data_IF_201092680277
#
_entry.id   IF_201092680277
#
_cell.length_a   1.000
_cell.length_b   1.000
_cell.length_c   1.000
_cell.angle_alpha   90.00
_cell.angle_beta   90.00
_cell.angle_gamma   90.00
#
_symmetry.space_group_name_H-M   'P 1'
#
loop_
_entity.id
_entity.type
_entity.pdbx_description
1 polymer ?
#
# COMPACT_ATOMS: atom_id res chain seq x y z
N UNK A 1 4.19 26.37 14.83
CA UNK A 1 3.78 25.11 13.89
C UNK A 1 4.82 25.18 12.65
N UNK A 2 5.65 24.10 12.97
CA UNK A 2 6.48 23.51 10.87
C UNK A 2 5.00 23.68 10.27
N UNK A 3 5.01 24.34 8.85
CA UNK A 3 3.96 24.41 8.39
C UNK A 3 4.19 23.00 7.25
N UNK A 4 3.24 21.92 7.63
CA UNK A 4 3.09 20.69 7.15
C UNK A 4 3.23 20.87 5.45
N UNK A 5 4.21 19.55 4.91
CA UNK A 5 4.17 19.89 3.16
C UNK A 5 2.08 20.20 2.44
N UNK A 6 2.59 21.04 1.20
CA UNK A 6 1.36 21.16 1.07
C UNK A 6 0.81 20.46 0.31
N UNK A 7 1.21 19.13 -0.42
CA UNK A 7 0.37 17.70 -0.46
C UNK A 7 0.19 16.98 0.54
N UNK A 8 0.91 16.96 1.96
CA UNK A 8 -0.45 16.67 3.45
C UNK A 8 -1.25 17.12 3.73
N UNK A 9 -1.23 19.05 3.33
CA UNK A 9 -2.39 19.86 3.56
C UNK A 9 -3.47 19.08 2.97
N UNK A 10 -3.23 18.63 1.22
CA UNK A 10 -4.09 18.61 0.62
C UNK A 10 -4.55 17.23 0.60
N UNK A 11 -4.17 15.91 1.26
CA UNK A 11 -4.15 14.71 1.63
C UNK A 11 -5.27 14.58 2.88
N UNK A 12 -5.07 15.77 3.98
CA UNK A 12 -6.07 16.05 4.38
C UNK A 12 -7.57 16.47 3.90
N UNK A 13 -7.05 17.52 3.48
CA UNK A 13 -8.71 18.46 2.67
C UNK A 13 -9.50 17.27 2.29
N UNK A 14 -8.82 16.79 1.17
CA UNK A 14 -9.61 15.99 0.92
C UNK A 14 -10.65 14.50 1.04
N UNK A 15 -9.68 14.17 2.60
CA UNK A 15 -10.54 13.03 3.46
C UNK A 15 -11.42 13.28 3.85
N UNK A 16 -11.91 12.57 4.46
CA UNK A 16 -13.80 12.52 5.30
C UNK A 16 -13.29 13.73 6.92
N UNK A 17 -12.22 13.27 6.98
CA UNK A 17 -11.65 14.20 8.52
C UNK A 17 -11.52 15.64 8.34
N UNK A 18 -11.57 16.07 7.13
CA UNK A 18 -11.90 17.84 7.57
C UNK A 18 -11.05 18.74 7.72
N UNK A 19 -10.89 19.99 7.27
CA UNK A 19 -9.85 21.10 7.87
C UNK A 19 -9.28 20.77 9.30
N UNK A 20 -10.79 21.58 9.82
CA UNK A 20 -10.58 21.62 11.28
C UNK A 20 -9.78 20.91 12.05
N UNK A 21 -9.89 19.26 11.57
CA UNK A 21 -9.40 18.60 12.69
C UNK A 21 -7.88 18.46 12.53
N UNK A 22 -7.40 18.97 11.48
CA UNK A 22 -5.88 18.96 10.99
C UNK A 22 -4.56 19.34 12.35
N UNK A 23 -5.22 20.37 13.15
CA UNK A 23 -4.92 20.58 14.37
C UNK A 23 -4.75 19.56 15.11
N UNK A 24 -5.75 18.48 15.02
CA UNK A 24 -5.52 17.30 16.26
C UNK A 24 -3.94 16.57 15.69
N UNK A 25 -3.97 16.63 15.04
CA UNK A 25 -2.57 15.37 14.20
C UNK A 25 -1.26 16.05 14.31
N UNK A 26 -0.09 14.99 14.35
CA UNK A 26 1.72 15.77 14.52
C UNK A 26 2.28 15.11 12.95
N UNK A 27 2.22 15.37 12.04
CA UNK A 27 3.20 14.74 11.32
C UNK A 27 4.29 14.05 11.57
N UNK A 28 4.45 12.91 11.63
CA UNK A 28 5.35 12.18 12.27
C UNK A 28 7.18 11.51 11.46
N UNK A 29 6.45 11.16 10.17
CA UNK A 29 6.86 10.58 8.92
C UNK A 29 6.32 10.97 8.12
N UNK A 30 7.10 12.00 7.13
CA UNK A 30 6.60 11.92 5.33
C UNK A 30 7.75 12.02 4.33
N UNK A 31 7.82 10.86 3.93
CA UNK A 31 8.83 10.88 2.70
C UNK A 31 8.37 10.79 0.99
N UNK A 32 8.36 12.53 0.47
CA UNK A 32 7.80 12.63 -0.64
C UNK A 32 7.62 11.93 -1.76
N UNK A 33 7.07 11.55 -2.57
CA UNK A 33 6.89 10.61 -3.97
C UNK A 33 6.55 10.92 -5.05
N UNK A 34 6.79 10.81 -6.15
CA UNK A 34 6.59 11.23 -7.60
C UNK A 34 5.49 9.99 -7.78
N UNK A 35 4.33 10.53 -8.30
CA UNK A 35 3.35 9.38 -8.23
C UNK A 35 2.93 9.05 -9.85
N UNK A 36 2.88 7.44 -9.51
CA UNK A 36 2.83 6.99 -10.72
C UNK A 36 1.06 6.23 -11.33
N UNK A 37 0.72 6.80 -12.35
CA UNK A 37 -0.99 6.50 -12.62
C UNK A 37 -0.39 4.36 -13.29
N UNK A 38 -1.42 4.08 -13.29
CA UNK A 38 -1.36 2.80 -13.37
C UNK A 38 -1.67 2.57 -14.68
N UNK A 39 -1.66 1.69 -15.76
CA UNK A 39 -2.32 1.03 -16.91
C UNK A 39 -2.73 -0.18 -16.32
N UNK A 40 -3.86 -0.74 -16.81
CA UNK A 40 -4.00 -2.26 -16.41
C UNK A 40 -4.21 -2.35 -15.15
N UNK A 41 -4.10 -3.91 -14.72
CA UNK A 41 -4.10 -4.54 -13.61
C UNK A 41 -2.94 -4.66 -12.83
N UNK A 42 -2.14 -3.47 -13.33
CA UNK A 42 -0.70 -3.50 -12.53
C UNK A 42 -0.43 -2.82 -10.92
N UNK A 43 -1.35 -2.49 -10.44
CA UNK A 43 -1.40 -1.89 -9.26
C UNK A 43 -0.34 -2.05 -8.07
N UNK A 44 0.24 -3.46 -7.66
CA UNK A 44 1.29 -3.83 -7.27
C UNK A 44 2.56 -3.10 -7.85
N UNK A 45 2.54 -3.76 -9.16
CA UNK A 45 3.83 -3.21 -9.50
C UNK A 45 4.23 -1.69 -9.85
N UNK A 46 3.05 -0.64 -9.94
CA UNK A 46 2.95 0.60 -9.57
C UNK A 46 3.37 1.06 -8.80
N UNK A 47 2.88 0.48 -7.37
CA UNK A 47 2.99 0.90 -5.98
C UNK A 47 4.92 0.34 -5.78
N UNK A 48 5.12 -0.66 -5.95
CA UNK A 48 6.39 -1.33 -6.13
C UNK A 48 7.51 -0.18 -6.75
N UNK A 49 7.29 -0.24 -8.25
CA UNK A 49 7.85 1.00 -9.18
C UNK A 49 7.83 2.29 -7.95
N UNK A 50 6.80 3.11 -7.81
CA UNK A 50 6.72 3.89 -6.73
C UNK A 50 8.23 3.88 -5.37
N UNK A 51 7.85 2.64 -4.62
CA UNK A 51 8.93 2.61 -3.63
C UNK A 51 10.46 2.16 -3.50
N UNK A 52 10.13 1.59 -5.37
CA UNK A 52 12.25 1.09 -5.55
C UNK A 52 12.89 2.96 -6.21
N UNK A 53 12.08 3.63 -6.74
CA UNK A 53 12.32 4.62 -6.71
C UNK A 53 12.54 5.81 -5.86
N UNK A 54 11.31 5.49 -4.89
CA UNK A 54 12.20 6.39 -3.69
C UNK A 54 13.25 6.31 -2.97
N UNK A 55 13.77 5.08 -3.31
CA UNK A 55 14.95 4.26 -2.55
C UNK A 55 16.21 4.03 -3.57
N UNK A 56 15.91 5.36 -4.55
CA UNK A 56 16.74 5.54 -5.85
C UNK A 56 17.47 3.99 -6.38
N UNK A 57 16.47 2.93 -7.15
CA UNK A 57 16.75 2.06 -7.65
C UNK A 57 16.59 2.66 -9.29
N UNK A 58 15.99 3.87 -9.73
CA UNK A 58 15.79 4.75 -11.23
C UNK A 58 14.78 3.21 -11.87
N UNK A 59 13.96 2.37 -11.78
CA UNK A 59 13.24 1.73 -12.79
C UNK A 59 11.82 2.23 -12.95
N UNK A 60 11.44 1.61 -13.87
CA UNK A 60 10.14 1.74 -14.71
C UNK A 60 9.38 0.72 -14.24
N UNK A 61 7.71 1.15 -14.44
CA UNK A 61 6.52 0.09 -14.40
C UNK A 61 6.90 -0.91 -15.35
N UNK A 62 7.01 -0.98 -16.71
CA UNK A 62 7.41 -1.62 -17.42
C UNK A 62 8.80 -2.98 -17.02
N UNK A 63 9.97 -2.45 -16.23
CA UNK A 63 10.90 -3.01 -16.14
C UNK A 63 10.43 -4.30 -15.33
N UNK A 64 9.70 -3.65 -14.46
CA UNK A 64 9.57 -4.37 -13.32
C UNK A 64 8.24 -5.39 -13.48
N UNK A 65 7.46 -5.14 -14.74
CA UNK A 65 6.68 -6.00 -15.00
C UNK A 65 7.47 -7.21 -15.87
N UNK A 66 8.13 -6.83 -17.30
CA UNK A 66 8.87 -7.54 -18.21
C UNK A 66 9.44 -9.17 -16.85
N UNK A 67 10.40 -8.07 -15.81
CA UNK A 67 10.80 -9.09 -15.16
C UNK A 67 9.90 -10.27 -14.05
N UNK A 68 8.55 -9.35 -13.51
CA UNK A 68 7.95 -10.42 -12.99
C UNK A 68 7.20 -11.26 -13.80
N UNK A 69 6.96 -10.83 -15.34
CA UNK A 69 6.55 -11.99 -16.06
C UNK A 69 7.84 -13.29 -16.55
N UNK A 70 8.65 -12.76 -16.52
CA UNK A 70 10.34 -13.84 -16.72
C UNK A 70 10.26 -14.72 -15.03
N UNK A 71 9.85 -14.20 -13.95
CA UNK A 71 9.97 -15.17 -13.06
C UNK A 71 8.54 -15.89 -13.07
N UNK A 72 7.63 -15.81 -13.66
CA UNK A 72 5.89 -16.32 -13.70
C UNK A 72 5.41 -16.23 -13.03
N UNK A 73 5.32 -14.45 -12.20
CA UNK A 73 4.31 -14.05 -11.06
C UNK A 73 3.63 -13.34 -11.78
N UNK A 74 3.11 -13.21 -12.80
CA UNK A 74 1.81 -12.15 -13.55
C UNK A 74 2.03 -12.76 -14.74
N UNK A 75 0.88 -12.11 -15.57
CA UNK A 75 0.46 -12.53 -16.54
C UNK A 75 0.02 -11.10 -17.46
N UNK A 76 -0.87 -10.49 -16.76
CA UNK A 76 -1.13 -8.68 -16.84
C UNK A 76 -0.57 -7.65 -16.54
N UNK A 77 0.12 -7.82 -15.16
CA UNK A 77 0.38 -7.13 -13.92
C UNK A 77 -0.02 -7.34 -12.52
N UNK A 78 -0.71 -8.18 -12.47
CA UNK A 78 -1.47 -8.72 -11.43
C UNK A 78 -0.68 -9.05 -10.20
N UNK A 79 -0.68 -8.90 -9.03
CA UNK A 79 0.26 -9.90 -7.96
C UNK A 79 -0.75 -9.84 -6.74
N UNK A 80 -0.79 -11.28 -6.89
CA UNK A 80 -1.55 -11.64 -5.76
C UNK A 80 -0.97 -12.32 -4.76
N UNK A 81 0.36 -12.38 -4.68
CA UNK A 81 1.10 -12.78 -3.72
C UNK A 81 2.19 -12.43 -3.22
N UNK A 82 2.26 -11.90 -1.77
CA UNK A 82 3.11 -10.62 -1.56
C UNK A 82 4.58 -11.39 -0.94
N UNK A 83 4.80 -12.78 -0.85
CA UNK A 83 5.40 -13.45 -0.13
C UNK A 83 6.97 -13.32 -2.00
N UNK A 84 6.14 -12.97 -3.19
CA UNK A 84 6.99 -12.88 -4.27
C UNK A 84 8.12 -11.92 -3.82
N UNK A 85 7.56 -10.25 -3.66
CA UNK A 85 7.92 -9.26 -3.69
C UNK A 85 9.30 -9.24 -3.25
N UNK A 86 10.02 -9.82 -1.90
CA UNK A 86 11.05 -9.56 -1.64
C UNK A 86 12.40 -10.43 -2.73
N UNK A 87 11.58 -11.60 -3.49
CA UNK A 87 12.66 -11.82 -4.76
C UNK A 87 12.44 -11.01 -5.79
N UNK A 88 11.63 -10.57 -5.88
CA UNK A 88 11.42 -9.01 -7.23
C UNK A 88 12.44 -8.29 -6.80
N UNK A 89 12.49 -7.41 -6.17
CA UNK A 89 12.93 -6.11 -5.34
C UNK A 89 14.37 -6.58 -5.14
N UNK A 90 14.84 -7.90 -4.87
CA UNK A 90 16.34 -8.65 -5.04
C UNK A 90 16.55 -8.37 -6.38
N UNK A 91 15.95 -8.50 -7.75
CA UNK A 91 16.78 -8.42 -8.86
C UNK A 91 16.92 -7.34 -9.10
N UNK A 92 16.65 -6.06 -8.46
CA UNK A 92 16.86 -4.61 -8.73
C UNK A 92 17.45 -4.09 -7.90
N UNK A 93 18.55 -4.91 -6.76
CA UNK A 93 19.33 -4.47 -6.21
C UNK A 93 18.87 -3.96 -4.95
N UNK A 94 17.17 -3.98 -4.72
CA UNK A 94 16.77 -3.38 -3.21
C UNK A 94 16.44 -4.70 -1.97
N UNK A 95 16.74 -4.60 -1.00
CA UNK A 95 16.00 -5.80 0.00
C UNK A 95 14.73 -4.98 0.28
N UNK A 96 14.09 -5.86 0.51
CA UNK A 96 12.60 -5.67 0.69
C UNK A 96 12.48 -6.90 1.86
N UNK A 97 11.45 -6.55 3.13
CA UNK A 97 11.52 -7.47 3.97
C UNK A 97 9.74 -7.96 4.03
N UNK A 98 9.31 -9.05 4.31
CA UNK A 98 7.85 -9.60 4.21
C UNK A 98 7.66 -9.56 5.39
N UNK A 99 6.34 -8.78 6.08
CA UNK A 99 6.18 -8.27 7.60
C UNK A 99 4.99 -9.71 7.65
N UNK A 100 4.72 -9.96 8.90
CA UNK A 100 3.25 -9.94 9.56
C UNK A 100 2.36 -9.07 9.98
N UNK A 101 1.18 -8.45 9.49
CA UNK A 101 0.57 -7.71 10.28
C UNK A 101 -0.24 -7.74 11.09
N UNK A 102 0.51 -8.35 12.58
CA UNK A 102 -0.29 -8.54 13.34
C UNK A 102 -0.70 -7.42 14.41
N UNK A 103 -0.08 -6.19 14.49
CA UNK A 103 -0.08 -5.50 15.58
C UNK A 103 -0.39 -3.96 14.49
N UNK A 104 -1.13 -3.09 15.12
CA UNK A 104 -1.36 -2.24 14.32
C UNK A 104 -0.24 -1.19 14.29
N UNK A 105 0.94 -1.14 15.08
CA UNK A 105 1.95 -0.84 15.32
C UNK A 105 3.49 -1.56 14.63
N UNK A 106 3.01 -2.24 14.36
CA UNK A 106 4.15 -2.99 13.05
C UNK A 106 4.49 -1.91 11.51
N UNK A 107 3.66 -1.36 11.48
CA UNK A 107 4.00 -0.29 10.24
C UNK A 107 4.43 0.89 10.38
N UNK A 108 3.93 1.34 11.69
CA UNK A 108 4.34 2.59 12.43
C UNK A 108 5.98 2.72 12.82
N UNK A 109 6.02 1.18 13.53
CA UNK A 109 7.62 0.92 13.73
C UNK A 109 8.40 0.99 12.27
N UNK A 110 7.95 0.57 11.11
CA UNK A 110 8.72 0.47 9.77
C UNK A 110 8.77 1.76 9.01
N UNK A 111 7.79 2.60 9.58
CA UNK A 111 7.68 4.40 8.84
C UNK A 111 9.13 4.88 9.94
N UNK A 112 9.04 4.45 11.02
CA UNK A 112 9.91 5.32 12.48
C UNK A 112 11.47 4.80 11.12
N UNK A 113 11.54 3.56 11.13
CA UNK A 113 13.42 3.00 10.53
C UNK A 113 12.81 3.83 9.24
N UNK A 114 12.80 4.46 8.73
CA UNK A 114 12.65 5.35 7.56
C UNK A 114 12.66 4.40 6.13
N UNK A 115 11.77 3.18 6.68
CA UNK A 115 11.57 2.41 5.45
C UNK A 115 9.79 3.25 4.98
N UNK A 116 9.61 2.31 3.57
CA UNK A 116 8.35 2.75 3.53
C UNK A 116 7.29 0.82 3.37
N UNK A 117 6.13 1.05 3.14
CA UNK A 117 5.68 0.03 3.04
C UNK A 117 4.46 -0.40 2.13
N UNK A 118 4.89 -1.06 1.51
CA UNK A 118 3.78 -1.86 0.46
C UNK A 118 2.99 -2.91 1.01
N UNK A 119 1.43 -2.59 0.96
CA UNK A 119 0.24 -3.09 1.57
C UNK A 119 -1.00 -3.02 0.93
N UNK A 120 -1.52 -4.75 0.82
CA UNK A 120 -2.36 -5.41 -0.42
C UNK A 120 -3.52 -4.98 0.84
N UNK A 121 -5.00 -4.02 -0.22
CA UNK A 121 -6.39 -4.09 1.10
C UNK A 121 -7.29 -4.08 -0.34
N UNK A 122 -8.17 -4.10 -0.07
CA UNK A 122 -9.74 -3.98 -0.38
C UNK A 122 -9.53 -2.21 -0.61
N UNK A 123 -9.99 -1.74 -2.10
CA UNK A 123 -10.20 -0.59 -2.33
C UNK A 123 -11.79 -0.34 -2.67
N UNK A 124 -11.88 0.89 -1.79
CA UNK A 124 -13.71 1.65 -2.52
C UNK A 124 -13.05 2.28 -3.69
N UNK A 125 -14.40 2.62 -4.36
CA UNK A 125 -14.81 3.46 -5.16
C UNK A 125 -14.21 5.00 -4.65
N UNK A 126 -13.65 5.18 -3.73
CA UNK A 126 -12.58 6.52 -3.29
C UNK A 126 -11.75 6.04 -2.95
N UNK A 127 -11.33 5.18 -3.26
CA UNK A 127 -9.63 4.59 -3.04
C UNK A 127 -9.44 3.93 -1.64
N UNK A 128 -10.62 4.71 -0.60
CA UNK A 128 -10.20 4.28 0.77
C UNK A 128 -10.78 2.53 1.09
N UNK A 129 -9.81 2.32 2.40
CA UNK A 129 -9.84 1.17 2.87
C UNK A 129 -11.48 0.57 2.69
N UNK A 130 -11.41 -0.49 2.40
CA UNK A 130 -13.23 -0.95 2.31
C UNK A 130 -12.86 -2.83 2.88
N UNK A 131 -14.23 -2.92 3.32
CA UNK A 131 -14.35 -4.59 3.80
C UNK A 131 -14.37 -5.53 3.01
N UNK A 132 -14.34 -5.86 1.46
CA UNK A 132 -14.64 -6.87 0.69
C UNK A 132 -14.21 -8.26 0.07
N UNK A 133 -13.75 -8.68 1.45
CA UNK A 133 -13.04 -10.02 1.32
C UNK A 133 -11.96 -10.60 0.58
N UNK A 134 -11.42 -9.76 -0.35
CA UNK A 134 -10.30 -9.86 -1.20
C UNK A 134 -11.05 -9.29 -2.41
N UNK A 135 -12.24 -9.43 -2.73
CA UNK A 135 -13.02 -9.01 -4.22
C UNK A 135 -12.49 -7.66 -4.88
N UNK A 136 -11.86 -6.45 -3.84
CA UNK A 136 -11.68 -5.53 -4.06
C UNK A 136 -10.06 -5.16 -4.85
N UNK A 137 -9.27 -6.17 -4.05
CA UNK A 137 -8.03 -6.66 -3.48
C UNK A 137 -7.43 -5.63 -4.64
N UNK A 138 -6.28 -4.61 -4.19
CA UNK A 138 -5.68 -3.29 -4.42
C UNK A 138 -4.29 -3.56 -3.38
N UNK A 139 -3.14 -2.59 -4.17
CA UNK A 139 -2.04 -2.02 -3.75
C UNK A 139 -1.76 -0.96 -3.25
N UNK A 140 -1.53 -0.38 -2.15
CA UNK A 140 -0.99 1.16 -2.58
C UNK A 140 0.60 1.09 -1.27
N UNK A 141 0.80 2.00 -1.39
CA UNK A 141 2.31 2.41 -0.46
C UNK A 141 1.84 3.29 0.45
N UNK A 142 2.61 2.64 1.22
CA UNK A 142 2.78 3.78 2.83
C UNK A 142 3.76 4.80 3.24
N UNK A 143 3.99 5.93 2.85
CA UNK A 143 5.15 6.65 2.80
C UNK A 143 4.62 8.44 4.05
N UNK A 144 4.09 8.54 4.80
CA UNK A 144 4.43 8.97 5.96
C UNK A 144 3.03 8.15 6.80
N UNK A 145 2.97 8.98 8.43
CA UNK A 145 2.44 8.51 9.31
C UNK A 145 1.90 9.88 10.07
N UNK A 146 0.51 10.29 10.57
CA UNK A 146 -0.02 11.07 11.14
C UNK A 146 -0.38 10.44 12.55
N UNK A 147 0.61 11.16 13.59
CA UNK A 147 0.00 10.82 14.76
C UNK A 147 -1.45 11.84 15.32
N UNK A 148 -2.02 11.17 15.76
CA UNK A 148 -3.34 11.74 16.87
C UNK A 148 -2.86 12.52 18.21
N UNK A 149 -3.22 13.66 18.59
CA UNK A 149 -2.36 14.44 19.52
C UNK A 149 -3.24 14.33 20.55
N UNK A 150 -3.68 13.15 21.56
CA UNK A 150 -4.34 12.71 22.54
C UNK A 150 -3.80 12.26 23.68
N UNK A 151 -4.19 12.43 25.20
CA UNK A 151 -3.86 12.10 26.29
C UNK A 151 -4.20 10.69 25.98
N UNK A 152 -5.13 9.95 25.09
CA UNK A 152 -4.65 8.65 24.80
C UNK A 152 -2.97 7.55 24.40
N UNK A 153 -2.74 6.47 24.65
CA UNK A 153 -1.91 6.20 24.24
C UNK A 153 -2.38 5.17 22.70
N UNK A 154 -3.71 5.21 22.85
CA UNK A 154 -3.93 3.95 21.73
C UNK A 154 -3.47 4.58 20.19
N UNK A 155 -3.78 4.10 19.02
CA UNK A 155 -3.30 4.13 17.88
C UNK A 155 -4.16 4.28 16.77
N UNK A 156 -5.84 4.15 17.54
CA UNK A 156 -6.66 4.10 16.24
C UNK A 156 -7.54 4.77 15.40
N UNK A 157 -6.76 6.37 16.06
CA UNK A 157 -7.12 7.25 15.28
C UNK A 157 -6.36 7.51 14.37
N UNK A 158 -5.07 7.28 14.43
CA UNK A 158 -4.03 7.53 13.60
C UNK A 158 -4.22 7.28 12.01
N UNK A 159 -3.37 8.34 11.03
CA UNK A 159 -3.88 8.30 9.82
C UNK A 159 -2.16 7.99 9.48
N UNK A 160 -2.15 7.01 8.30
CA UNK A 160 -1.53 6.96 6.77
C UNK A 160 -1.88 7.91 5.91
N UNK A 161 -0.67 8.11 5.36
CA UNK A 161 -0.33 8.81 4.19
C UNK A 161 0.74 7.88 3.14
N UNK A 162 -0.62 7.90 2.10
CA UNK A 162 -0.40 6.80 0.77
C UNK A 162 -0.10 7.42 -0.40
N UNK A 163 0.04 6.86 -1.33
CA UNK A 163 -0.09 6.23 -2.61
C UNK A 163 -0.50 5.16 -3.57
N UNK A 164 -0.79 5.34 -4.61
CA UNK A 164 -1.95 4.32 -5.36
C UNK A 164 -2.18 4.61 -6.59
N UNK A 165 -2.02 3.44 -7.88
CA UNK A 165 -1.80 4.02 -9.33
C UNK A 165 -3.10 4.40 -9.95
N UNK A 166 -3.94 4.71 -8.85
CA UNK A 166 -5.46 5.53 -9.76
C UNK A 166 -5.68 6.67 -9.52
N UNK A 167 -4.32 7.54 -8.67
CA UNK A 167 -4.55 9.14 -8.21
C UNK A 167 -2.72 9.57 -8.22
N UNK A 168 -2.97 10.71 -8.57
CA UNK A 168 -1.80 11.59 -8.14
C UNK A 168 -1.48 12.22 -7.28
N UNK A 169 -2.76 12.47 -6.27
CA UNK A 169 -3.15 12.58 -5.16
C UNK A 169 -2.39 11.81 -3.98
N UNK A 170 -1.74 12.34 -2.54
CA UNK A 170 -1.83 11.55 -1.75
C UNK A 170 -2.91 11.47 -1.05
N UNK A 171 -3.19 10.04 -0.28
CA UNK A 171 -4.00 9.97 0.53
C UNK A 171 -4.00 10.00 1.85
N UNK A 172 -4.88 10.11 2.51
CA UNK A 172 -4.63 10.11 3.97
C UNK A 172 -6.18 9.49 4.47
N UNK A 173 -5.36 8.32 4.78
CA UNK A 173 -6.22 6.99 5.38
C UNK A 173 -6.48 6.28 6.61
N UNK A 174 -7.48 6.21 7.21
CA UNK A 174 -7.43 6.00 8.98
C UNK A 174 -6.32 4.41 8.77
N UNK A 175 -5.35 4.29 9.71
CA UNK A 175 -4.53 3.49 9.55
C UNK A 175 -5.59 2.08 10.24
N UNK A 176 -6.41 2.30 11.02
CA UNK A 176 -7.12 1.09 11.61
C UNK A 176 -7.76 0.49 10.69
N UNK A 177 -8.73 1.18 9.89
CA UNK A 177 -9.22 0.80 8.77
C UNK A 177 -8.55 0.22 7.58
N UNK A 178 -7.42 0.51 7.42
CA UNK A 178 -6.09 0.40 6.61
C UNK A 178 -5.83 -1.62 7.27
N UNK A 179 -5.36 -1.41 8.37
CA UNK A 179 -5.34 -2.69 8.83
C UNK A 179 -6.30 -3.66 8.71
N UNK A 180 -7.31 -3.27 8.95
CA UNK A 180 -8.94 -3.92 9.26
C UNK A 180 -8.86 -4.64 7.56
N UNK A 181 -9.07 -3.68 6.51
CA UNK A 181 -8.82 -3.76 5.17
C UNK A 181 -7.92 -5.06 4.51
N UNK A 182 -6.42 -5.13 5.07
CA UNK A 182 -5.78 -6.06 4.90
C UNK A 182 -5.89 -7.62 6.07
N UNK A 183 -6.27 -7.35 6.76
CA UNK A 183 -6.50 -8.30 7.45
C UNK A 183 -7.81 -9.32 7.22
N UNK A 184 -8.35 -9.09 6.34
CA UNK A 184 -9.70 -9.47 5.14
C UNK A 184 -9.30 -10.45 4.16
N UNK A 185 -8.41 -9.90 3.41
CA UNK A 185 -7.70 -10.48 2.44
C UNK A 185 -8.26 -12.11 2.25
N UNK A 186 -9.40 -12.24 2.37
CA UNK A 186 -10.22 -13.77 2.17
C UNK A 186 -9.64 -14.91 0.72
N UNK A 187 -10.29 -13.98 -0.06
CA UNK A 187 -10.23 -14.67 -1.67
C UNK A 187 -10.46 -13.54 -3.02
N UNK A 188 -9.62 -14.25 -3.90
CA UNK A 188 -10.25 -13.20 -5.22
C UNK A 188 -11.18 -13.53 -5.40
N UNK A 189 -11.78 -12.36 -5.95
CA UNK A 189 -13.40 -11.95 -7.19
C UNK A 189 -13.24 -13.38 -7.66
N UNK A 190 -14.58 -13.84 -7.71
CA UNK A 190 -14.55 -15.22 -7.92
C UNK A 190 -14.89 -14.76 -9.49
N UNK A 191 -15.10 -13.76 -9.86
CA UNK A 191 -14.99 -13.01 -11.58
C UNK A 191 -13.50 -13.51 -12.03
N UNK A 192 -12.18 -13.31 -11.57
CA UNK A 192 -11.47 -13.04 -11.78
C UNK A 192 -10.68 -14.70 -11.48
N UNK A 193 -11.48 -15.56 -10.95
CA UNK A 193 -11.19 -16.63 -10.88
C UNK A 193 -11.05 -17.71 -12.05
N UNK A 194 -12.17 -16.93 -13.09
CA UNK A 194 -12.31 -18.19 -14.07
C UNK A 194 -11.59 -17.57 -15.67
N UNK A 195 -10.68 -16.11 -15.14
CA UNK A 195 -10.17 -15.93 -15.98
C UNK A 195 -8.65 -16.25 -16.66
N UNK A 196 -8.66 -17.00 -18.04
CA UNK A 196 -7.58 -17.56 -18.02
C UNK A 196 -5.88 -16.73 -18.24
N UNK A 197 -6.27 -15.45 -18.24
CA UNK A 197 -5.80 -13.91 -18.29
C UNK A 197 -4.78 -13.11 -16.85
N UNK A 198 -5.23 -14.40 -15.76
CA UNK A 198 -4.69 -13.75 -14.29
C UNK A 198 -4.17 -14.95 -13.99
N UNK A 199 -2.54 -14.61 -13.48
CA UNK A 199 -2.30 -15.17 -12.38
C UNK A 199 -2.75 -15.64 -10.87
N UNK A 200 -3.19 -15.83 -10.60
CA UNK A 200 -4.69 -16.44 -9.13
C UNK A 200 -3.95 -17.70 -8.75
N UNK A 201 -3.73 -17.90 -7.25
CA UNK A 201 -3.91 -18.71 -6.39
C UNK A 201 -4.34 -20.13 -6.87
N UNK A 202 -4.86 -21.20 -7.19
CA UNK A 202 -5.44 -22.19 -7.78
C UNK A 202 -6.35 -22.68 -6.87
N UNK A 203 -6.47 -22.16 -5.60
CA UNK A 203 -8.33 -22.47 -4.02
C UNK A 203 -8.66 -21.46 -4.47
N UNK A 204 -7.55 -20.11 -5.08
CA UNK A 204 -8.35 -18.37 -5.30
C UNK A 204 -8.23 -18.54 -3.68
N UNK A 205 -7.46 -18.50 -2.75
CA UNK A 205 -7.63 -17.81 -1.37
C UNK A 205 -6.25 -16.79 -1.38
N UNK A 206 -6.01 -15.91 -0.46
CA UNK A 206 -5.44 -14.62 -0.05
C UNK A 206 -4.93 -14.90 1.09
N UNK A 207 -5.79 -15.88 1.85
CA UNK A 207 -4.86 -16.00 3.22
C UNK A 207 -3.61 -15.97 3.80
N UNK A 208 -3.19 -17.21 2.64
CA UNK A 208 -1.33 -17.16 3.07
C UNK A 208 -0.38 -15.69 2.12
N UNK A 209 -1.08 -15.56 0.73
CA UNK A 209 -0.53 -14.42 -0.12
C UNK A 209 -0.65 -13.19 0.44
N UNK A 210 -1.72 -12.42 0.64
CA UNK A 210 -1.61 -11.11 1.11
C UNK A 210 -2.65 -10.60 2.46
N UNK A 211 -3.17 -11.77 3.20
CA UNK A 211 -4.02 -11.23 4.36
C UNK A 211 -2.68 -10.98 5.73
N UNK A 212 -3.05 -10.04 6.11
CA UNK A 212 -2.38 -9.63 7.05
C UNK A 212 -0.35 -9.92 6.82
N UNK A 213 -0.09 -9.52 5.77
CA UNK A 213 0.63 -9.07 5.00
C UNK A 213 1.12 -7.59 4.72
N UNK A 214 2.36 -7.49 5.08
CA UNK A 214 3.19 -5.80 4.09
C UNK A 214 4.52 -6.43 3.89
N UNK A 215 4.89 -5.58 3.42
CA UNK A 215 6.17 -5.55 2.51
C UNK A 215 7.11 -4.09 3.29
N UNK A 216 8.12 -4.14 4.15
CA UNK A 216 9.07 -2.87 4.50
C UNK A 216 9.93 -2.90 3.24
N UNK A 217 10.26 -1.79 2.58
CA UNK A 217 11.01 -1.47 1.32
C UNK A 217 11.76 -0.25 2.08
#
# INVERSE_FOLDING_TARGET
MESWPLEVIRAYDRSKFGRDEMKKYELVVYKPIEPILQDGPQCGIVALAMAMNINSCNTTVQNIFNKAKELLYTIQGELFDARIIPDLCKQFNLTATLHRWTNITDVIDCLKSHHVCLIPYDSDANHEPCLKKGHKAHWLLVHGYLKEITTSTSNENDLVLVQHGKSKFVGAFSLLDLFRSNGQLFEVDPKRRNESDYYVPQDGSLQESLCNLFIAI
#
